data_IF_453674912521
#
_entry.id   IF_453674912521
#
_cell.length_a   1.000
_cell.length_b   1.000
_cell.length_c   1.000
_cell.angle_alpha   90.00
_cell.angle_beta   90.00
_cell.angle_gamma   90.00
#
_symmetry.space_group_name_H-M   'P 1'
#
loop_
_entity.id
_entity.type
_entity.pdbx_description
1 polymer ?
#
# COMPACT_ATOMS: atom_id res chain seq x y z
N UNK A 1 48.31 -7.01 45.76
CA UNK A 1 47.14 -5.43 45.62
C UNK A 1 47.09 -5.76 44.08
N UNK A 2 45.91 -6.29 43.59
CA UNK A 2 45.52 -5.90 42.23
C UNK A 2 45.35 -5.09 41.82
N UNK A 3 46.27 -4.72 40.70
CA UNK A 3 46.07 -3.44 39.63
C UNK A 3 45.22 -3.31 39.63
N UNK A 4 44.68 -1.82 39.66
CA UNK A 4 42.82 -1.45 39.18
C UNK A 4 43.46 -1.22 37.52
N UNK A 5 42.84 -2.41 36.56
CA UNK A 5 42.63 -1.82 35.17
C UNK A 5 41.41 -1.14 34.80
N UNK A 6 41.71 0.19 35.07
CA UNK A 6 40.48 1.23 35.07
C UNK A 6 40.06 1.48 33.42
N UNK A 7 38.83 0.55 33.98
CA UNK A 7 37.95 0.48 32.60
C UNK A 7 37.46 1.68 31.76
N UNK A 8 38.42 1.86 31.17
CA UNK A 8 37.59 3.72 31.12
C UNK A 8 36.26 3.43 29.86
N UNK A 9 34.88 4.24 30.61
CA UNK A 9 34.07 4.10 30.05
C UNK A 9 33.55 4.88 28.47
N UNK A 10 33.71 4.16 27.38
CA UNK A 10 33.64 5.01 25.88
C UNK A 10 34.30 4.10 24.84
N UNK A 11 34.81 2.76 24.97
CA UNK A 11 35.17 1.96 23.71
C UNK A 11 34.08 2.48 22.89
N UNK A 12 34.29 2.78 21.89
CA UNK A 12 33.56 2.88 20.55
C UNK A 12 33.98 1.78 20.00
N UNK A 13 33.54 0.44 19.96
CA UNK A 13 33.65 -0.31 19.07
C UNK A 13 33.23 -0.18 17.80
N UNK A 14 34.54 0.19 17.04
CA UNK A 14 34.36 0.91 15.43
C UNK A 14 34.57 -1.36 14.70
N UNK A 15 32.95 -1.81 14.98
CA UNK A 15 32.57 -2.96 14.25
C UNK A 15 33.28 -2.61 12.66
N UNK A 16 34.42 -3.41 12.62
CA UNK A 16 34.85 -3.28 10.99
C UNK A 16 33.68 -4.17 10.44
N UNK A 17 33.14 -4.18 9.34
CA UNK A 17 32.29 -4.98 9.16
C UNK A 17 33.52 -5.46 7.68
N UNK A 18 33.81 -6.80 7.92
CA UNK A 18 34.78 -7.36 6.78
C UNK A 18 33.91 -7.37 5.38
N UNK A 19 34.80 -7.23 4.69
CA UNK A 19 34.17 -6.41 3.06
C UNK A 19 33.95 -8.03 2.30
N UNK A 20 34.40 -9.14 2.90
CA UNK A 20 34.25 -10.03 2.54
C UNK A 20 32.40 -10.67 3.06
N UNK A 21 32.18 -9.73 4.24
CA UNK A 21 30.52 -10.63 5.11
C UNK A 21 29.40 -9.36 4.14
N UNK A 22 29.54 -8.40 3.69
CA UNK A 22 28.86 -7.65 2.92
C UNK A 22 28.69 -8.17 1.57
N UNK A 23 29.78 -8.79 0.75
CA UNK A 23 29.97 -9.12 -0.42
C UNK A 23 29.31 -11.05 -0.49
N UNK A 24 29.33 -11.10 0.73
CA UNK A 24 28.79 -12.34 0.73
C UNK A 24 27.14 -12.79 0.79
N UNK A 25 26.35 -11.73 0.94
CA UNK A 25 25.52 -10.79 1.54
C UNK A 25 24.54 -10.56 0.16
N UNK A 26 25.29 -9.35 -0.57
CA UNK A 26 24.87 -9.11 -1.92
C UNK A 26 25.21 -10.71 -2.84
N UNK A 27 25.97 -10.92 -2.63
CA UNK A 27 25.77 -12.24 -3.64
C UNK A 27 24.75 -13.90 -3.36
N UNK A 28 24.89 -14.02 -2.04
CA UNK A 28 23.29 -14.73 -1.28
C UNK A 28 21.88 -14.37 -1.82
N UNK A 29 22.26 -12.76 -0.89
CA UNK A 29 20.78 -12.31 -1.25
C UNK A 29 20.26 -11.82 -2.80
N UNK A 30 20.42 -11.44 -3.67
CA UNK A 30 21.27 -10.84 -4.75
C UNK A 30 20.41 -9.82 -4.52
N UNK A 31 21.04 -9.09 -3.61
CA UNK A 31 20.44 -7.25 -3.71
C UNK A 31 21.78 -6.08 -3.81
N UNK A 32 21.48 -5.00 -3.44
CA UNK A 32 22.76 -3.89 -3.59
C UNK A 32 24.02 -4.06 -2.38
N UNK A 33 24.96 -3.37 -2.60
CA UNK A 33 25.88 -3.48 -1.29
C UNK A 33 25.38 -2.32 -0.65
N UNK A 34 24.62 -1.62 -0.73
CA UNK A 34 23.98 -0.81 -0.10
C UNK A 34 22.70 -1.32 1.17
N UNK A 35 21.93 -1.96 0.45
CA UNK A 35 20.95 -3.16 1.27
C UNK A 35 21.71 -3.74 2.19
N UNK A 36 22.77 -4.31 1.82
CA UNK A 36 23.87 -5.56 2.19
C UNK A 36 24.13 -4.60 3.70
N UNK A 37 24.78 -3.99 3.42
CA UNK A 37 25.46 -3.02 4.66
C UNK A 37 24.52 -2.43 5.23
N UNK A 38 23.65 -1.84 5.20
CA UNK A 38 22.33 -1.70 5.97
C UNK A 38 21.98 -2.42 6.96
N UNK A 39 21.55 -3.54 6.34
CA UNK A 39 20.76 -4.94 6.87
C UNK A 39 22.21 -5.70 7.94
N UNK A 40 23.26 -5.20 7.65
CA UNK A 40 24.73 -6.04 8.43
C UNK A 40 24.27 -4.42 9.53
N UNK A 41 24.23 -3.80 9.51
CA UNK A 41 24.65 -2.45 10.37
C UNK A 41 23.01 -2.71 11.19
N UNK A 42 21.75 -3.27 11.18
CA UNK A 42 20.82 -3.38 11.63
C UNK A 42 20.92 -4.57 12.53
N UNK A 43 21.66 -5.59 12.38
CA UNK A 43 21.95 -6.89 12.62
C UNK A 43 22.86 -7.28 13.67
N UNK A 44 23.91 -5.60 13.88
CA UNK A 44 25.33 -5.79 14.43
C UNK A 44 26.08 -6.66 13.93
N UNK A 45 26.35 -6.08 12.48
CA UNK A 45 27.12 -7.16 11.58
C UNK A 45 26.82 -8.87 11.77
N UNK A 46 26.18 -9.02 11.56
CA UNK A 46 25.59 -10.54 12.31
C UNK A 46 25.19 -11.12 10.45
N UNK A 47 26.13 -11.73 9.62
CA UNK A 47 25.42 -11.81 8.24
C UNK A 47 24.27 -12.99 8.36
N UNK A 48 24.43 -13.55 9.08
CA UNK A 48 23.49 -14.88 8.90
C UNK A 48 21.65 -14.23 9.18
N UNK A 49 21.96 -13.35 10.34
CA UNK A 49 20.51 -12.72 10.53
C UNK A 49 20.04 -11.67 9.01
N UNK A 50 21.35 -11.02 8.77
CA UNK A 50 20.80 -10.10 7.86
C UNK A 50 20.54 -10.53 6.90
N UNK A 51 21.12 -12.26 6.16
CA UNK A 51 19.89 -12.14 5.28
C UNK A 51 18.85 -13.05 5.62
N UNK A 52 18.40 -13.45 6.55
CA UNK A 52 16.90 -13.81 6.56
C UNK A 52 16.40 -12.36 7.21
N UNK A 53 16.65 -11.65 6.88
CA UNK A 53 15.81 -10.33 7.04
C UNK A 53 15.71 -9.80 5.49
N UNK A 54 16.85 -9.78 4.90
CA UNK A 54 16.78 -9.47 3.53
C UNK A 54 15.62 -10.49 2.52
N UNK A 55 16.06 -11.65 2.99
CA UNK A 55 14.47 -12.79 2.00
C UNK A 55 13.26 -12.25 2.58
N UNK A 56 13.27 -12.25 3.87
CA UNK A 56 12.14 -12.27 4.82
C UNK A 56 10.91 -10.49 4.12
N UNK A 57 11.91 -8.95 4.04
CA UNK A 57 11.82 -8.35 3.13
C UNK A 57 10.98 -8.44 1.63
N UNK A 58 11.88 -9.04 0.95
CA UNK A 58 11.99 -9.40 -0.36
C UNK A 58 10.53 -10.51 -0.62
N UNK A 59 10.03 -11.04 0.21
CA UNK A 59 9.11 -12.46 0.51
C UNK A 59 7.60 -11.09 0.30
N UNK A 60 7.78 -10.24 1.78
CA UNK A 60 6.76 -9.10 1.74
C UNK A 60 6.44 -8.22 0.32
N UNK A 61 7.51 -7.99 -0.24
CA UNK A 61 7.67 -7.20 -1.30
C UNK A 61 6.92 -8.01 -2.41
N UNK A 62 6.85 -9.28 -2.27
CA UNK A 62 6.25 -10.20 -3.40
C UNK A 62 5.07 -10.33 -2.98
N UNK A 63 4.53 -10.28 -2.03
CA UNK A 63 3.21 -10.54 -1.49
C UNK A 63 2.24 -9.17 -1.76
N UNK A 64 3.28 -7.92 -1.39
CA UNK A 64 2.38 -6.96 -1.67
C UNK A 64 1.92 -6.74 -3.14
N UNK A 65 2.97 -6.88 -4.10
CA UNK A 65 3.31 -7.07 -5.67
C UNK A 65 1.68 -7.94 -6.03
N UNK A 66 1.78 -9.09 -5.13
CA UNK A 66 0.50 -9.95 -5.91
C UNK A 66 -0.85 -9.58 -5.28
N UNK A 67 -0.78 -8.52 -4.00
CA UNK A 67 -2.47 -7.94 -3.64
C UNK A 67 -2.73 -6.92 -4.74
N UNK A 68 -1.54 -6.02 -5.27
CA UNK A 68 -1.40 -5.16 -6.48
C UNK A 68 -2.12 -5.51 -7.28
N UNK A 69 -1.61 -6.82 -8.00
CA UNK A 69 -2.40 -7.09 -9.10
C UNK A 69 -3.11 -7.29 -9.10
N UNK A 70 -4.06 -8.17 -7.87
CA UNK A 70 -5.27 -8.85 -8.02
C UNK A 70 -6.37 -7.55 -7.65
N UNK A 71 -5.77 -6.08 -7.18
CA UNK A 71 -6.83 -5.12 -7.13
C UNK A 71 -6.62 -4.37 -8.57
N UNK A 72 -5.49 -4.38 -9.43
CA UNK A 72 -5.34 -3.74 -10.77
C UNK A 72 -6.39 -5.04 -11.44
N UNK A 73 -6.52 -6.30 -11.26
CA UNK A 73 -7.29 -7.28 -12.47
C UNK A 73 -8.78 -6.81 -11.63
N UNK A 74 -9.37 -6.68 -10.53
CA UNK A 74 -10.51 -6.36 -10.15
C UNK A 74 -11.09 -4.93 -10.08
N UNK A 75 -10.22 -4.17 -10.61
CA UNK A 75 -10.18 -2.55 -11.28
C UNK A 75 -10.40 -2.81 -12.82
N UNK A 76 -9.96 -3.30 -12.94
CA UNK A 76 -9.88 -3.70 -14.71
C UNK A 76 -11.92 -4.24 -14.86
N UNK A 77 -11.84 -5.20 -14.61
CA UNK A 77 -13.25 -6.24 -14.69
C UNK A 77 -14.39 -5.03 -14.46
N UNK A 78 -14.02 -3.97 -13.37
CA UNK A 78 -14.75 -3.33 -12.71
C UNK A 78 -14.97 -1.92 -14.16
N UNK A 79 -14.15 -1.90 -14.24
CA UNK A 79 -14.17 -1.12 -15.78
C UNK A 79 -14.90 -1.36 -16.93
N UNK A 80 -14.37 -2.67 -16.98
CA UNK A 80 -15.37 -3.62 -18.20
C UNK A 80 -16.92 -3.72 -18.02
N UNK A 81 -17.25 -4.08 -16.69
CA UNK A 81 -19.03 -3.98 -16.49
C UNK A 81 -19.41 -2.26 -16.94
N UNK A 82 -18.63 -0.88 -16.58
CA UNK A 82 -19.03 -0.09 -16.83
C UNK A 82 -19.38 0.29 -18.43
N UNK A 83 -18.12 -0.13 -18.91
CA UNK A 83 -18.43 -0.62 -20.77
C UNK A 83 -19.64 -1.08 -21.09
N UNK A 84 -20.15 -2.23 -20.51
CA UNK A 84 -20.67 -2.77 -20.97
C UNK A 84 -22.25 -2.40 -20.35
N UNK A 85 -22.51 -1.49 -19.38
CA UNK A 85 -23.78 -0.83 -19.56
C UNK A 85 -23.73 -0.12 -21.30
N UNK A 86 -25.67 -0.36 -21.51
CA UNK A 86 -25.85 0.03 -22.34
C UNK A 86 -26.00 1.41 -22.43
N UNK A 87 -25.87 3.17 -22.77
CA UNK A 87 -26.14 4.26 -22.76
C UNK A 87 -27.47 4.11 -22.37
N UNK A 88 -27.75 4.18 -20.86
CA UNK A 88 -28.85 5.17 -20.66
C UNK A 88 -29.19 6.01 -21.30
N UNK A 89 -30.34 5.97 -21.80
CA UNK A 89 -31.37 6.70 -23.20
C UNK A 89 -31.60 8.00 -22.08
N UNK A 90 -30.90 8.86 -21.68
CA UNK A 90 -30.89 10.05 -21.28
C UNK A 90 -32.15 10.71 -21.89
N UNK A 91 -33.36 10.02 -21.30
CA UNK A 91 -34.83 11.06 -22.02
C UNK A 91 -34.73 12.54 -20.96
N UNK A 92 -34.01 13.46 -21.97
CA UNK A 92 -34.13 14.82 -21.98
C UNK A 92 -35.68 15.00 -21.64
N UNK A 93 -35.65 15.61 -20.01
CA UNK A 93 -37.39 16.10 -19.85
C UNK A 93 -37.27 16.68 -20.92
N UNK A 94 -38.46 16.47 -21.75
CA UNK A 94 -39.06 17.43 -22.71
C UNK A 94 -39.76 18.52 -21.92
N UNK A 95 -39.41 19.85 -21.95
CA UNK A 95 -39.90 21.06 -21.57
C UNK A 95 -41.04 20.80 -21.40
N UNK A 96 -42.02 20.73 -20.95
CA UNK A 96 -43.36 21.29 -21.41
C UNK A 96 -43.53 22.94 -20.96
N UNK A 97 -43.07 23.68 -22.20
CA UNK A 97 -43.48 25.12 -22.10
C UNK A 97 -44.81 25.47 -22.44
N UNK A 98 -45.51 25.92 -21.65
CA UNK A 98 -47.26 26.92 -22.10
C UNK A 98 -48.15 26.14 -22.82
N UNK A 99 -48.79 25.75 -21.87
CA UNK A 99 -50.49 25.82 -21.68
C UNK A 99 -51.52 26.04 -20.75
N UNK A 100 -51.98 27.11 -20.55
CA UNK A 100 -52.39 27.63 -19.69
C UNK A 100 -53.56 26.66 -19.29
N UNK A 101 -54.55 27.71 -17.97
CA UNK A 101 -55.30 26.35 -16.98
C UNK A 101 -56.85 26.46 -17.35
N UNK A 102 -57.44 25.80 -17.15
CA UNK A 102 -59.00 25.83 -16.92
C UNK A 102 -59.54 25.02 -15.73
N UNK A 103 -60.70 25.09 -15.22
CA UNK A 103 -61.17 24.80 -13.87
C UNK A 103 -62.31 23.68 -14.10
N UNK A 104 -62.43 23.13 -14.11
CA UNK A 104 -63.87 22.11 -13.26
C UNK A 104 -63.83 21.33 -12.06
N UNK A 105 -63.88 22.14 -10.95
CA UNK A 105 -65.14 20.78 -9.49
C UNK A 105 -65.38 19.53 -9.93
N UNK A 106 -65.54 19.06 -9.22
CA UNK A 106 -65.46 18.88 -7.25
C UNK A 106 -65.58 17.54 -6.93
N UNK A 107 -64.86 16.80 -6.10
CA UNK A 107 -65.79 16.00 -5.45
C UNK A 107 -64.91 15.30 -4.35
N UNK A 108 -65.45 16.09 -3.01
CA UNK A 108 -65.61 15.58 -2.22
C UNK A 108 -64.27 15.32 -1.30
N UNK A 109 -63.74 15.88 -0.30
CA UNK A 109 -64.08 16.67 1.06
C UNK A 109 -63.03 15.15 2.32
N UNK A 110 -61.85 15.90 2.75
CA UNK A 110 -61.20 14.98 3.49
C UNK A 110 -60.57 15.84 4.20
N UNK A 111 -60.09 17.28 4.60
CA UNK A 111 -59.60 17.82 5.76
C UNK A 111 -58.31 17.38 6.41
N UNK A 112 -57.50 18.84 5.90
CA UNK A 112 -56.10 18.70 6.86
C UNK A 112 -55.48 17.90 7.92
N UNK A 113 -53.76 17.77 7.32
CA UNK A 113 -52.77 18.43 8.22
C UNK A 113 -53.54 19.39 9.74
N UNK A 114 -52.83 18.39 11.13
CA UNK A 114 -51.81 19.12 11.49
C UNK A 114 -50.51 18.20 12.36
#
# INVERSE_FOLDING_TARGET
TPSDLGLADGDVVFVTVADSDADAVVKKANCTLFEACEALEKHEFQPRLALKNIASIQQARAAAAKIAALEAEKQAEAQQRQQDLPPVPSGAPKRAEGGAPDSWEDAAGGSRQL
#
